data_IF_672312335698
#
_entry.id   IF_672312335698
#
_cell.length_a   1.000
_cell.length_b   1.000
_cell.length_c   1.000
_cell.angle_alpha   90.00
_cell.angle_beta   90.00
_cell.angle_gamma   90.00
#
_symmetry.space_group_name_H-M   'P 1'
#
loop_
_entity.id
_entity.type
_entity.pdbx_description
1 polymer ?
#
# COMPACT_ATOMS: atom_id res chain seq x y z
N UNK A 1 21.82 -28.54 26.80
CA UNK A 1 22.04 -29.42 27.77
C UNK A 1 23.20 -28.26 28.85
N UNK A 2 22.99 -28.36 29.87
CA UNK A 2 23.12 -27.57 30.97
C UNK A 2 24.47 -27.70 30.90
N UNK A 3 25.87 -26.66 31.05
CA UNK A 3 26.96 -26.67 30.73
C UNK A 3 27.40 -26.65 32.05
N UNK A 4 27.69 -27.66 33.04
CA UNK A 4 28.14 -27.43 34.53
C UNK A 4 29.86 -26.85 34.00
N UNK A 5 29.83 -26.22 34.66
CA UNK A 5 31.21 -25.44 34.95
C UNK A 5 31.94 -26.36 36.25
N UNK A 6 33.30 -26.61 35.66
CA UNK A 6 34.03 -27.11 36.61
C UNK A 6 35.24 -26.36 36.73
N UNK A 7 35.89 -25.93 38.16
CA UNK A 7 37.36 -25.94 38.23
C UNK A 7 38.36 -26.65 38.00
N UNK A 8 39.58 -26.59 38.24
CA UNK A 8 40.88 -27.34 37.58
C UNK A 8 41.09 -27.66 38.87
N UNK A 9 42.08 -28.96 39.05
CA UNK A 9 42.22 -30.09 40.78
C UNK A 9 43.58 -28.86 41.08
N UNK A 10 44.09 -28.19 40.38
CA UNK A 10 45.04 -27.51 41.44
C UNK A 10 44.29 -26.32 42.48
N UNK A 11 42.72 -25.86 42.06
CA UNK A 11 41.96 -24.61 42.52
C UNK A 11 41.53 -25.83 43.73
N UNK A 12 41.18 -26.97 43.84
CA UNK A 12 40.79 -27.58 44.48
C UNK A 12 41.54 -27.38 45.66
N UNK A 13 43.34 -28.34 45.33
CA UNK A 13 44.45 -28.25 46.34
C UNK A 13 44.36 -27.26 46.85
N UNK A 14 44.22 -25.98 46.61
CA UNK A 14 45.09 -24.62 46.85
C UNK A 14 43.81 -23.94 48.02
N UNK A 15 42.78 -24.62 47.89
CA UNK A 15 41.40 -23.55 48.20
C UNK A 15 40.51 -24.17 48.69
N UNK A 16 40.60 -25.54 49.25
CA UNK A 16 40.19 -26.89 49.50
C UNK A 16 39.04 -27.02 48.77
N UNK A 17 38.06 -28.33 49.40
CA UNK A 17 37.03 -28.57 48.40
C UNK A 17 35.41 -27.90 48.75
N UNK A 18 35.52 -27.38 49.74
CA UNK A 18 33.99 -26.77 50.62
C UNK A 18 33.98 -25.56 49.95
N UNK A 19 35.18 -24.57 50.25
CA UNK A 19 35.07 -23.59 49.07
C UNK A 19 35.04 -23.63 47.54
N UNK A 20 35.65 -24.65 46.83
CA UNK A 20 35.42 -24.47 45.52
C UNK A 20 34.52 -24.83 44.98
N UNK A 21 33.38 -26.03 46.11
CA UNK A 21 31.87 -26.74 45.62
C UNK A 21 31.40 -25.46 45.44
N UNK A 22 30.82 -24.47 46.69
CA UNK A 22 30.72 -23.29 46.75
C UNK A 22 30.33 -22.18 45.26
N UNK A 23 31.55 -22.33 45.33
CA UNK A 23 31.88 -21.59 43.90
C UNK A 23 31.04 -21.96 43.16
N UNK A 24 31.49 -23.10 42.78
CA UNK A 24 30.85 -24.11 41.66
C UNK A 24 29.55 -23.72 41.24
N UNK A 25 28.72 -23.97 42.56
CA UNK A 25 27.14 -24.12 42.72
C UNK A 25 26.60 -22.99 42.43
N UNK A 26 27.46 -21.46 43.21
CA UNK A 26 26.86 -20.30 42.52
C UNK A 26 27.12 -19.85 41.55
N UNK A 27 28.87 -20.56 40.59
CA UNK A 27 28.26 -19.67 39.31
C UNK A 27 27.44 -20.84 38.34
N UNK A 28 27.05 -22.13 38.74
CA UNK A 28 25.99 -23.08 37.92
C UNK A 28 24.84 -22.07 38.06
N UNK A 29 24.50 -21.43 39.33
CA UNK A 29 23.48 -21.22 39.78
C UNK A 29 22.75 -19.84 38.52
N UNK A 30 23.75 -19.05 38.51
CA UNK A 30 24.12 -17.70 38.06
C UNK A 30 23.74 -17.65 36.62
N UNK A 31 24.51 -19.14 35.87
CA UNK A 31 24.43 -19.06 34.44
C UNK A 31 22.66 -19.87 34.12
N UNK A 32 22.31 -20.28 34.96
CA UNK A 32 21.34 -21.00 35.03
C UNK A 32 20.08 -20.16 34.81
N UNK A 33 20.46 -19.04 35.80
CA UNK A 33 19.05 -18.09 36.29
C UNK A 33 19.13 -17.28 34.84
N UNK A 34 20.50 -16.27 34.02
CA UNK A 34 21.19 -15.86 33.28
C UNK A 34 20.35 -16.52 32.06
N UNK A 35 20.10 -17.34 31.88
CA UNK A 35 19.86 -18.30 30.70
C UNK A 35 18.48 -17.93 30.83
N UNK A 36 18.08 -18.52 32.01
CA UNK A 36 16.20 -18.38 31.96
C UNK A 36 15.96 -16.63 31.85
N UNK A 37 16.31 -15.92 32.11
CA UNK A 37 15.80 -14.53 32.08
C UNK A 37 15.95 -14.17 30.47
N UNK A 38 17.14 -14.53 30.12
CA UNK A 38 17.37 -14.44 28.46
C UNK A 38 16.15 -15.22 27.55
N UNK A 39 15.83 -16.67 28.02
CA UNK A 39 15.13 -16.48 27.14
C UNK A 39 13.51 -15.64 27.40
N UNK A 40 13.38 -15.55 28.59
CA UNK A 40 11.83 -14.87 29.14
C UNK A 40 12.10 -13.38 28.27
N UNK A 41 12.77 -12.89 28.50
CA UNK A 41 13.20 -11.62 27.84
C UNK A 41 12.77 -11.53 25.94
N UNK A 42 13.58 -12.98 25.95
CA UNK A 42 13.77 -13.04 23.81
C UNK A 42 12.16 -13.34 23.98
N UNK A 43 11.71 -14.19 24.70
CA UNK A 43 10.72 -14.55 23.89
C UNK A 43 9.12 -13.69 24.42
N UNK A 44 9.33 -12.40 25.04
CA UNK A 44 8.61 -10.98 25.91
C UNK A 44 8.72 -10.48 24.26
N UNK A 45 10.19 -10.03 23.74
CA UNK A 45 10.52 -9.33 23.08
C UNK A 45 10.00 -9.41 21.62
N UNK A 46 10.01 -11.25 21.56
CA UNK A 46 9.17 -11.62 20.27
C UNK A 46 7.91 -11.26 19.93
N UNK A 47 7.30 -11.84 20.95
CA UNK A 47 6.02 -11.20 20.77
C UNK A 47 5.43 -10.14 20.82
N UNK A 48 6.40 -9.31 21.17
CA UNK A 48 5.67 -7.86 21.00
C UNK A 48 6.08 -7.37 19.76
N UNK A 49 7.57 -7.94 19.02
CA UNK A 49 7.62 -7.72 17.72
C UNK A 49 6.41 -8.41 17.07
N UNK A 50 6.45 -9.02 17.32
CA UNK A 50 4.69 -10.27 16.01
C UNK A 50 3.84 -9.34 16.12
N UNK A 51 3.54 -8.90 17.34
CA UNK A 51 2.41 -8.15 17.29
C UNK A 51 1.80 -6.88 16.58
N UNK A 52 3.37 -6.41 16.79
CA UNK A 52 3.66 -4.86 15.92
C UNK A 52 3.82 -5.15 14.54
N UNK A 53 4.19 -6.33 14.18
CA UNK A 53 4.41 -6.44 12.69
C UNK A 53 3.05 -6.85 12.32
N UNK A 54 2.05 -7.56 12.75
CA UNK A 54 0.71 -7.80 12.46
C UNK A 54 -0.40 -6.37 12.58
N UNK A 55 0.10 -5.64 13.30
CA UNK A 55 -0.49 -4.42 13.82
C UNK A 55 -0.15 -3.52 12.37
N UNK A 56 1.27 -3.44 11.84
CA UNK A 56 1.53 -2.87 10.87
C UNK A 56 0.83 -3.57 9.30
N UNK A 57 1.22 -4.79 8.87
CA UNK A 57 0.49 -5.28 8.17
C UNK A 57 -0.91 -5.25 7.87
N UNK A 58 -1.57 -5.04 9.04
CA UNK A 58 -2.78 -4.80 8.94
C UNK A 58 -3.34 -3.25 8.72
N UNK A 59 -2.69 -2.24 9.43
CA UNK A 59 -2.19 -0.73 8.49
C UNK A 59 -2.50 -0.37 7.51
N UNK A 60 -1.05 -1.52 6.95
CA UNK A 60 -1.16 -1.57 5.41
C UNK A 60 -1.89 -1.69 4.80
N UNK A 61 -2.74 -2.68 4.78
CA UNK A 61 -3.91 -3.47 4.26
C UNK A 61 -4.62 -2.18 4.10
N UNK A 62 -5.37 -2.04 5.35
CA UNK A 62 -6.38 -0.94 5.13
C UNK A 62 -5.90 0.32 4.47
N UNK A 63 -4.71 0.44 4.29
CA UNK A 63 -4.25 1.94 3.63
C UNK A 63 -4.40 1.43 2.15
N UNK A 64 -3.89 0.27 1.94
CA UNK A 64 -4.41 -0.54 0.42
C UNK A 64 -5.96 -0.43 -0.22
N UNK A 65 -6.64 -0.73 0.40
CA UNK A 65 -8.09 -0.91 0.21
C UNK A 65 -8.46 0.23 0.36
N UNK A 66 -7.86 1.34 1.19
CA UNK A 66 -8.86 2.75 0.83
C UNK A 66 -7.86 3.89 -0.14
N UNK A 67 -6.57 3.33 -0.70
CA UNK A 67 -6.18 4.08 -2.51
C UNK A 67 -7.05 3.13 -3.42
N UNK A 68 -7.24 1.94 -3.30
CA UNK A 68 -7.90 0.75 -3.91
C UNK A 68 -9.66 1.52 -4.49
N UNK A 69 -10.46 1.91 -3.21
CA UNK A 69 -11.48 2.85 -3.45
C UNK A 69 -11.42 4.09 -4.19
N UNK A 70 -10.38 4.52 -3.18
CA UNK A 70 -9.98 6.49 -4.14
C UNK A 70 -9.82 6.36 -5.81
N UNK A 71 -9.41 5.71 -5.86
CA UNK A 71 -8.49 4.77 -7.12
C UNK A 71 -10.24 4.91 -8.41
N UNK A 72 -10.34 3.89 -7.52
CA UNK A 72 -11.77 3.66 -8.12
C UNK A 72 -12.96 4.30 -8.54
N UNK A 73 -12.98 5.33 -7.27
CA UNK A 73 -14.42 6.51 -7.48
C UNK A 73 -13.44 7.43 -8.07
N UNK A 74 -12.14 7.74 -8.37
CA UNK A 74 -11.32 8.95 -9.19
C UNK A 74 -11.81 8.62 -10.90
N UNK A 75 -11.59 7.40 -11.09
CA UNK A 75 -11.76 6.53 -12.44
C UNK A 75 -13.34 6.40 -12.99
N UNK A 76 -14.60 6.22 -12.23
CA UNK A 76 -15.60 6.45 -12.59
C UNK A 76 -16.43 7.83 -12.54
N UNK A 77 -15.68 8.85 -11.68
CA UNK A 77 -15.66 10.11 -11.75
C UNK A 77 -15.01 10.92 -13.49
N UNK A 78 -13.66 10.20 -13.51
CA UNK A 78 -13.37 10.65 -15.06
C UNK A 78 -13.73 10.08 -15.77
N UNK A 79 -14.87 8.46 -16.29
CA UNK A 79 -15.72 7.98 -16.99
C UNK A 79 -16.45 8.90 -17.44
N UNK A 80 -17.61 9.29 -16.17
CA UNK A 80 -18.30 10.23 -16.41
C UNK A 80 -18.18 11.35 -16.80
N UNK A 81 -17.29 12.36 -16.45
CA UNK A 81 -16.88 13.74 -16.93
C UNK A 81 -16.71 13.47 -18.45
N UNK A 82 -15.72 12.39 -18.95
CA UNK A 82 -15.78 12.52 -20.45
C UNK A 82 -16.83 12.02 -21.19
N UNK A 83 -17.91 11.26 -20.72
CA UNK A 83 -19.25 10.91 -21.34
C UNK A 83 -20.01 12.08 -21.39
N UNK A 84 -19.77 12.54 -20.39
CA UNK A 84 -20.86 14.21 -20.52
C UNK A 84 -19.97 15.31 -21.28
N UNK A 85 -18.82 15.33 -21.56
CA UNK A 85 -17.98 16.35 -22.23
C UNK A 85 -18.20 15.73 -24.02
N UNK A 86 -18.42 14.28 -24.26
CA UNK A 86 -18.71 13.91 -25.46
C UNK A 86 -20.24 14.10 -25.70
N UNK A 87 -20.83 14.11 -24.97
CA UNK A 87 -22.49 14.10 -25.47
C UNK A 87 -22.27 15.46 -25.58
N UNK A 88 -21.59 16.57 -24.78
CA UNK A 88 -21.85 17.83 -24.95
C UNK A 88 -21.03 18.40 -26.56
N UNK A 89 -20.11 17.95 -26.84
CA UNK A 89 -19.59 18.23 -28.05
C UNK A 89 -20.55 17.44 -29.14
N UNK A 90 -21.05 16.48 -29.13
CA UNK A 90 -21.90 15.69 -30.07
C UNK A 90 -23.50 16.57 -30.83
N UNK A 91 -23.70 16.93 -29.29
CA UNK A 91 -25.11 18.43 -29.34
C UNK A 91 -24.50 19.48 -29.50
N UNK A 92 -23.25 19.83 -29.52
CA UNK A 92 -22.48 20.83 -30.48
C UNK A 92 -22.46 20.98 -31.74
N UNK A 93 -22.00 19.77 -32.02
CA UNK A 93 -21.50 19.60 -33.25
C UNK A 93 -23.06 19.31 -34.50
N UNK A 94 -23.59 18.65 -33.78
CA UNK A 94 -24.70 18.49 -34.23
C UNK A 94 -25.77 19.96 -34.96
N UNK A 95 -25.84 20.42 -33.94
CA UNK A 95 -25.82 21.88 -34.10
C UNK A 95 -25.64 23.05 -34.78
N UNK A 96 -24.27 22.58 -35.08
CA UNK A 96 -23.79 23.35 -35.72
C UNK A 96 -23.49 22.91 -37.38
N UNK A 97 -23.83 21.54 -37.68
CA UNK A 97 -24.08 20.94 -38.66
C UNK A 97 -25.45 21.61 -39.28
N UNK A 98 -26.60 21.27 -38.37
CA UNK A 98 -27.85 22.08 -39.02
C UNK A 98 -27.49 23.59 -39.77
N UNK A 99 -27.25 24.56 -38.47
CA UNK A 99 -26.86 25.49 -39.04
C UNK A 99 -26.30 25.55 -40.62
N UNK A 100 -24.76 25.10 -40.56
CA UNK A 100 -24.71 24.79 -42.04
C UNK A 100 -25.17 24.77 -42.76
N UNK A 101 -25.88 23.49 -43.05
CA UNK A 101 -26.70 22.87 -43.75
C UNK A 101 -27.99 23.78 -44.34
N UNK A 102 -28.74 24.39 -43.40
CA UNK A 102 -29.25 25.25 -43.41
C UNK A 102 -28.88 26.54 -44.02
N UNK A 103 -27.75 27.20 -44.44
CA UNK A 103 -26.88 28.38 -44.40
C UNK A 103 -26.58 27.63 -45.80
N UNK A 104 -26.31 26.83 -46.20
CA UNK A 104 -25.47 26.15 -47.11
C UNK A 104 -26.83 25.99 -48.47
N UNK A 105 -28.17 25.68 -47.86
CA UNK A 105 -29.52 25.03 -48.66
C UNK A 105 -30.00 26.44 -49.13
N UNK A 106 -29.95 27.78 -48.21
CA UNK A 106 -30.03 29.18 -49.11
C UNK A 106 -29.60 29.95 -49.84
N UNK A 107 -28.25 29.28 -49.56
CA UNK A 107 -27.11 29.68 -50.82
C UNK A 107 -27.33 28.83 -52.17
N UNK A 108 -27.70 27.75 -52.54
CA UNK A 108 -27.83 26.59 -53.28
C UNK A 108 -29.33 27.49 -54.19
N UNK A 109 -30.15 27.73 -53.08
CA UNK A 109 -31.36 27.60 -53.66
C UNK A 109 -30.95 29.09 -54.27
N UNK A 110 -30.50 30.32 -53.74
CA UNK A 110 -30.39 31.92 -53.91
C UNK A 110 -29.87 31.52 -54.98
N UNK A 111 -28.65 30.55 -55.56
CA UNK A 111 -28.07 30.23 -56.89
C UNK A 111 -28.49 29.88 -57.86
N UNK A 112 -29.71 28.87 -57.93
CA UNK A 112 -30.21 28.12 -58.83
C UNK A 112 -31.46 29.11 -59.18
N UNK A 113 -32.04 30.08 -58.58
CA UNK A 113 -32.97 30.95 -58.51
C UNK A 113 -32.18 32.50 -59.58
N UNK A 114 -30.94 32.72 -59.06
CA UNK A 114 -30.08 33.56 -59.81
C UNK A 114 -30.19 32.98 -61.47
N UNK A 115 -29.62 31.94 -61.34
CA UNK A 115 -29.32 31.25 -62.71
C UNK A 115 -30.59 31.30 -63.71
N UNK A 116 -31.81 30.75 -62.97
CA UNK A 116 -33.23 30.56 -63.56
C UNK A 116 -33.58 32.08 -64.26
N UNK A 117 -33.14 33.55 -63.34
CA UNK A 117 -33.82 34.67 -63.85
C UNK A 117 -32.78 35.13 -65.22
N UNK A 118 -31.65 34.55 -64.84
CA UNK A 118 -30.60 35.00 -65.77
C UNK A 118 -30.97 34.54 -67.47
N UNK A 119 -31.08 32.98 -67.60
CA UNK A 119 -31.39 32.37 -68.61
C UNK A 119 -32.44 32.41 -69.40
N UNK A 120 -33.90 32.84 -68.76
CA UNK A 120 -35.16 32.81 -68.70
C UNK A 120 -35.59 34.37 -69.17
N UNK A 121 -34.35 35.35 -70.05
CA UNK A 121 -34.73 36.08 -70.80
C UNK A 121 -34.55 35.60 -72.13
#
# INVERSE_FOLDING_TARGET
>A
MPVTAKLSRKFYEKFGDDITNELVDWFNKVDATYRSDLRELNEVNFARFDARLEQRAAQLDAKIEQLRAELKAALTALEARLDARMSAFETRIIRWMFLFWVGQAVTTVGLVFGVVRLTGR
#
